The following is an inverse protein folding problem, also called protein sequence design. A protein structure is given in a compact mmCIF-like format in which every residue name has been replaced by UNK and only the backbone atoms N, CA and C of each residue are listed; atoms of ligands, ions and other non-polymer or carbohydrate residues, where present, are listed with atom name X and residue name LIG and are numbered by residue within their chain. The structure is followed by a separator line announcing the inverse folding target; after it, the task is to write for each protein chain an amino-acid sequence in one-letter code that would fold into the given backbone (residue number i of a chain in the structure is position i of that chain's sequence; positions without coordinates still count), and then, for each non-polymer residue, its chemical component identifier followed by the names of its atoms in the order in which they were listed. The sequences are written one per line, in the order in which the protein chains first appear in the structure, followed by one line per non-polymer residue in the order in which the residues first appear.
data_IF_934046575907
#
_entry.id   IF_934046575907
#
_cell.length_a   1.000
_cell.length_b   1.000
_cell.length_c   1.000
_cell.angle_alpha   90.00
_cell.angle_beta   90.00
_cell.angle_gamma   90.00
#
_symmetry.space_group_name_H-M   'P 1'
#
loop_
_entity.id
_entity.type
_entity.pdbx_description
1 polymer ?
#
# COMPACT_ATOMS: atom_id res chain seq x y z
N UNK A 1 -11.64 0.71 -52.91
CA UNK A 1 -11.13 -0.28 -53.91
C UNK A 1 -10.93 0.54 -55.51
N UNK A 2 -9.29 0.93 -55.47
CA UNK A 2 -9.66 1.78 -56.96
C UNK A 2 -8.91 0.35 -57.60
N UNK A 3 -9.80 -0.33 -59.05
CA UNK A 3 -9.11 -0.85 -59.92
C UNK A 3 -8.37 -0.86 -60.95
N UNK A 4 -7.19 -0.89 -60.66
CA UNK A 4 -5.95 -0.45 -62.07
C UNK A 4 -6.21 -1.09 -62.83
N UNK A 5 -6.87 -1.25 -63.80
CA UNK A 5 -6.75 -1.86 -65.05
C UNK A 5 -5.68 -1.34 -65.99
N UNK A 6 -4.44 -2.02 -66.00
CA UNK A 6 -3.52 -2.34 -67.14
C UNK A 6 -4.08 -2.87 -68.15
N UNK A 7 -4.56 -1.77 -69.74
CA UNK A 7 -4.48 -2.39 -70.97
C UNK A 7 -3.11 -2.30 -71.41
N UNK A 8 -2.31 -3.49 -71.55
CA UNK A 8 -1.42 -4.21 -72.93
C UNK A 8 -2.01 -4.63 -73.58
N UNK A 9 -2.03 -3.22 -74.47
CA UNK A 9 -2.53 -3.40 -76.68
C UNK A 9 -2.07 -3.81 -76.90
N UNK A 10 -1.55 -5.38 -76.83
CA UNK A 10 -0.58 -5.52 -77.84
C UNK A 10 -1.39 -5.73 -79.32
N UNK A 11 -1.45 -5.00 -80.68
CA UNK A 11 -1.73 -5.49 -81.92
C UNK A 11 -1.06 -6.46 -82.62
N UNK A 12 -1.31 -7.78 -82.73
CA UNK A 12 -0.85 -8.50 -83.53
C UNK A 12 -2.11 -8.34 -84.71
N UNK A 13 -1.55 -7.67 -85.93
CA UNK A 13 -2.17 -7.61 -86.95
C UNK A 13 -1.94 -9.02 -87.66
N UNK A 14 -2.64 -9.85 -87.82
CA UNK A 14 -2.58 -11.01 -89.01
C UNK A 14 -3.61 -10.76 -89.94
N UNK A 15 -3.33 -11.08 -91.52
CA UNK A 15 -3.64 -10.75 -92.66
C UNK A 15 -5.69 -10.84 -92.75
N UNK A 16 -6.02 -11.88 -91.41
CA UNK A 16 -7.38 -12.21 -92.29
C UNK A 16 -7.85 -11.41 -91.95
N UNK A 17 -8.61 -10.03 -90.74
CA UNK A 17 -9.13 -9.34 -90.51
C UNK A 17 -10.37 -9.73 -89.30
N UNK A 18 -9.67 -10.95 -88.53
CA UNK A 18 -10.44 -11.56 -87.21
C UNK A 18 -9.97 -10.91 -86.17
N UNK A 19 -10.14 -10.50 -85.42
CA UNK A 19 -9.88 -9.96 -84.17
C UNK A 19 -10.39 -11.41 -83.59
N UNK A 20 -9.55 -12.60 -82.90
CA UNK A 20 -9.59 -12.90 -81.99
C UNK A 20 -9.48 -12.22 -80.45
N UNK A 21 -11.49 -12.11 -79.93
CA UNK A 21 -11.00 -11.73 -78.72
C UNK A 21 -10.66 -12.98 -77.76
N UNK A 22 -9.41 -12.82 -77.24
CA UNK A 22 -9.09 -13.13 -76.34
C UNK A 22 -9.30 -13.29 -74.96
N UNK A 23 -10.21 -14.61 -74.71
CA UNK A 23 -11.30 -14.45 -73.26
C UNK A 23 -10.20 -13.93 -72.30
N UNK A 24 -10.43 -13.21 -71.56
CA UNK A 24 -9.85 -12.74 -70.50
C UNK A 24 -10.18 -13.81 -69.31
N UNK A 25 -9.56 -15.36 -69.10
CA UNK A 25 -9.62 -15.73 -67.78
C UNK A 25 -9.55 -15.22 -66.71
N UNK A 26 -11.09 -14.53 -66.62
CA UNK A 26 -11.80 -14.10 -65.39
C UNK A 26 -11.43 -14.46 -63.71
N UNK A 27 -10.74 -15.86 -63.92
CA UNK A 27 -11.04 -17.16 -62.83
C UNK A 27 -9.49 -16.91 -61.99
N UNK A 28 -8.69 -15.95 -62.27
CA UNK A 28 -7.59 -15.69 -61.14
C UNK A 28 -7.72 -14.49 -60.74
N UNK A 29 -8.71 -14.35 -59.41
CA UNK A 29 -8.78 -13.04 -58.38
C UNK A 29 -7.26 -13.98 -57.85
N UNK A 30 -6.66 -13.47 -57.97
CA UNK A 30 -4.85 -13.65 -57.30
C UNK A 30 -6.11 -12.66 -55.64
N UNK A 31 -6.43 -13.47 -54.94
CA UNK A 31 -6.33 -12.74 -53.26
C UNK A 31 -4.77 -12.37 -52.71
N UNK A 32 -5.00 -11.31 -53.34
CA UNK A 32 -3.09 -10.59 -52.00
C UNK A 32 -3.71 -10.70 -50.77
N UNK A 33 -2.63 -11.38 -49.88
CA UNK A 33 -2.59 -10.86 -48.58
C UNK A 33 -2.88 -9.58 -48.14
N UNK A 34 -3.49 -8.86 -46.70
CA UNK A 34 -3.84 -7.69 -46.46
C UNK A 34 -4.23 -8.23 -45.27
N UNK A 35 -3.91 -6.69 -44.32
CA UNK A 35 -3.98 -6.84 -43.06
C UNK A 35 -5.25 -6.34 -42.88
N UNK A 36 -6.00 -6.99 -41.92
CA UNK A 36 -6.94 -6.09 -41.82
C UNK A 36 -6.67 -4.70 -41.04
N UNK A 37 -7.51 -3.45 -41.18
CA UNK A 37 -7.36 -2.05 -40.71
C UNK A 37 -8.30 -1.83 -39.22
N UNK A 38 -7.77 -1.28 -38.01
CA UNK A 38 -8.14 -0.69 -37.48
C UNK A 38 -8.32 -1.86 -36.16
N UNK A 39 -7.45 -2.70 -36.42
CA UNK A 39 -7.01 -3.94 -35.32
C UNK A 39 -5.99 -2.84 -34.08
N UNK A 40 -6.46 -3.15 -32.48
CA UNK A 40 -5.90 -2.64 -31.32
C UNK A 40 -5.94 -3.92 -30.51
N UNK A 41 -5.31 -3.52 -29.33
CA UNK A 41 -5.66 -4.16 -28.17
C UNK A 41 -5.29 -3.09 -27.38
N UNK A 42 -5.15 -4.00 -25.51
CA UNK A 42 -4.77 -3.28 -24.46
C UNK A 42 -3.67 -4.23 -23.50
N UNK A 43 -2.76 -3.91 -23.40
CA UNK A 43 -1.91 -4.36 -22.27
C UNK A 43 -1.82 -3.66 -21.77
N UNK A 44 -1.76 -4.71 -19.93
CA UNK A 44 -1.61 -3.64 -19.02
C UNK A 44 0.12 -3.93 -18.71
N UNK A 45 0.48 -2.06 -17.78
CA UNK A 45 1.91 -1.97 -17.71
C UNK A 45 2.44 -3.52 -16.55
N UNK A 46 3.52 -3.75 -16.81
CA UNK A 46 4.45 -4.56 -15.70
C UNK A 46 4.12 -6.24 -16.39
N UNK A 47 3.09 -6.48 -17.30
CA UNK A 47 2.67 -7.09 -18.25
C UNK A 47 3.74 -8.44 -18.58
N UNK A 48 4.28 -9.34 -17.88
CA UNK A 48 5.04 -10.46 -18.17
C UNK A 48 5.84 -10.74 -19.45
N UNK A 49 6.65 -10.51 -19.46
CA UNK A 49 7.44 -11.01 -21.12
C UNK A 49 6.47 -13.15 -21.51
N UNK A 50 6.32 -13.21 -22.81
CA UNK A 50 5.60 -13.81 -23.05
C UNK A 50 4.51 -13.80 -23.16
N UNK A 51 3.32 -12.86 -22.27
CA UNK A 51 2.39 -12.81 -22.25
C UNK A 51 1.65 -12.77 -23.72
N UNK A 52 0.38 -13.22 -23.99
CA UNK A 52 -0.07 -13.23 -25.41
C UNK A 52 -1.16 -11.93 -25.10
N UNK A 53 -0.50 -11.10 -26.48
CA UNK A 53 -1.69 -9.48 -26.34
C UNK A 53 -2.38 -9.66 -27.57
N UNK A 54 -2.39 -9.97 -28.46
CA UNK A 54 -3.88 -9.84 -30.02
C UNK A 54 -2.57 -10.88 -30.87
N UNK A 55 -3.56 -11.38 -31.48
CA UNK A 55 -3.18 -12.18 -33.09
C UNK A 55 -3.90 -10.65 -34.39
N UNK A 56 -2.80 -10.23 -34.68
CA UNK A 56 -3.12 -10.00 -36.14
C UNK A 56 -3.84 -10.65 -37.27
N UNK A 57 -4.76 -9.89 -37.28
CA UNK A 57 -5.70 -10.91 -38.77
C UNK A 57 -6.07 -10.21 -40.20
N UNK A 58 -5.30 -11.24 -40.87
CA UNK A 58 -5.51 -11.18 -42.37
C UNK A 58 -6.50 -11.33 -43.09
N UNK A 59 -6.54 -10.87 -44.33
CA UNK A 59 -7.56 -11.65 -45.46
C UNK A 59 -7.08 -11.26 -46.75
N UNK A 60 -7.20 -11.86 -47.65
CA UNK A 60 -7.63 -12.65 -49.07
C UNK A 60 -6.62 -13.82 -49.28
N UNK A 61 -6.11 -14.30 -48.06
CA UNK A 61 -5.11 -15.32 -47.60
C UNK A 61 -4.44 -15.52 -45.63
N UNK A 62 -3.92 -16.43 -45.70
CA UNK A 62 -3.28 -17.18 -44.10
C UNK A 62 -2.13 -16.29 -44.55
N UNK A 63 -1.22 -16.23 -43.34
CA UNK A 63 -0.42 -15.79 -43.13
C UNK A 63 0.71 -16.46 -42.91
N UNK A 64 1.79 -17.00 -43.22
CA UNK A 64 3.03 -17.91 -43.45
C UNK A 64 4.34 -17.20 -42.46
N UNK A 65 4.47 -15.88 -42.26
CA UNK A 65 5.22 -15.42 -41.99
C UNK A 65 4.79 -14.20 -41.48
N UNK A 66 4.79 -13.43 -39.76
CA UNK A 66 5.21 -11.43 -39.56
C UNK A 66 6.18 -11.51 -39.06
N UNK A 67 6.36 -10.22 -39.05
CA UNK A 67 7.49 -9.31 -38.52
C UNK A 67 6.79 -8.03 -37.95
N UNK A 68 7.48 -7.23 -37.40
CA UNK A 68 7.42 -6.05 -36.85
C UNK A 68 8.23 -5.24 -37.42
N UNK A 69 7.87 -4.66 -38.74
CA UNK A 69 8.76 -3.98 -39.28
C UNK A 69 9.37 -2.32 -38.97
N UNK A 70 8.46 -1.64 -37.82
CA UNK A 70 8.89 -0.33 -36.96
C UNK A 70 7.45 -0.08 -36.35
N UNK A 71 7.92 0.97 -34.69
CA UNK A 71 7.03 1.72 -34.18
C UNK A 71 6.86 0.85 -32.73
N UNK A 72 7.55 -0.62 -32.93
CA UNK A 72 7.81 -0.59 -31.22
C UNK A 72 9.19 0.21 -30.42
N UNK A 73 9.42 0.65 -29.63
CA UNK A 73 10.03 1.56 -29.06
C UNK A 73 10.77 0.86 -27.67
N UNK A 74 11.51 1.03 -28.21
CA UNK A 74 12.54 0.56 -26.78
C UNK A 74 12.49 1.71 -25.71
N UNK A 75 11.63 1.84 -24.92
CA UNK A 75 11.26 2.98 -23.86
C UNK A 75 12.50 2.91 -22.57
N UNK A 76 13.14 2.00 -21.82
CA UNK A 76 13.58 1.91 -20.93
C UNK A 76 15.12 2.17 -21.62
N UNK A 77 15.58 2.14 -22.59
CA UNK A 77 16.84 1.80 -23.64
C UNK A 77 17.77 0.71 -23.02
N UNK A 78 17.03 -0.72 -22.58
CA UNK A 78 18.09 -1.73 -22.00
C UNK A 78 18.11 -2.33 -23.34
N UNK A 79 17.45 -2.36 -24.57
CA UNK A 79 18.31 -2.89 -25.89
C UNK A 79 17.54 -3.96 -26.06
N UNK A 80 15.93 -4.40 -25.53
CA UNK A 80 15.28 -4.76 -25.80
C UNK A 80 13.90 -4.31 -26.32
N UNK A 81 13.01 -4.34 -27.02
CA UNK A 81 11.49 -4.28 -27.59
C UNK A 81 10.44 -4.51 -26.82
N UNK A 82 9.28 -4.05 -27.02
CA UNK A 82 8.27 -3.90 -26.21
C UNK A 82 7.58 -5.73 -26.25
N UNK A 83 7.43 -5.70 -27.69
CA UNK A 83 6.86 -6.77 -28.35
C UNK A 83 7.62 -7.67 -29.09
N UNK A 84 7.14 -8.86 -29.06
CA UNK A 84 7.48 -9.73 -30.28
C UNK A 84 6.33 -10.38 -31.13
N UNK A 85 6.61 -10.89 -32.10
CA UNK A 85 5.44 -11.27 -32.94
C UNK A 85 5.94 -12.64 -33.89
N UNK A 86 5.22 -13.82 -33.85
CA UNK A 86 5.04 -14.79 -34.02
C UNK A 86 5.19 -14.59 -35.98
N UNK A 87 5.43 -15.97 -36.12
CA UNK A 87 5.29 -16.38 -38.18
C UNK A 87 3.89 -16.45 -37.90
N UNK A 88 2.88 -17.00 -36.99
CA UNK A 88 1.70 -17.03 -37.05
C UNK A 88 0.74 -15.82 -36.89
N UNK A 89 1.71 -14.48 -36.69
CA UNK A 89 0.90 -12.99 -36.43
C UNK A 89 0.33 -12.85 -34.72
N UNK A 90 0.82 -13.67 -34.32
CA UNK A 90 0.36 -13.35 -32.75
C UNK A 90 1.66 -13.21 -31.77
N UNK A 91 1.26 -11.34 -31.29
CA UNK A 91 2.00 -10.63 -30.71
C UNK A 91 2.22 -10.76 -29.50
N UNK A 92 3.13 -11.07 -28.29
CA UNK A 92 3.83 -11.13 -27.59
C UNK A 92 4.10 -10.16 -26.76
N UNK A 93 4.19 -9.81 -25.31
CA UNK A 93 5.17 -9.09 -24.42
C UNK A 93 6.40 -9.69 -24.82
N UNK A 94 7.47 -8.48 -24.87
CA UNK A 94 9.10 -8.90 -25.17
C UNK A 94 9.93 -8.52 -23.72
N UNK A 95 9.18 -7.65 -23.59
CA UNK A 95 9.80 -6.58 -22.61
C UNK A 95 8.88 -5.63 -21.69
N UNK A 96 8.53 -6.05 -19.96
CA UNK A 96 7.76 -5.70 -19.29
C UNK A 96 8.13 -4.32 -18.89
N UNK A 97 9.64 -3.91 -19.01
CA UNK A 97 10.17 -2.36 -18.60
C UNK A 97 9.69 -1.45 -19.71
N UNK A 98 9.44 -1.96 -20.79
CA UNK A 98 8.85 -0.99 -21.94
C UNK A 98 7.13 -0.96 -21.65
N UNK A 99 6.81 -1.28 -20.93
CA UNK A 99 5.30 -1.09 -20.52
C UNK A 99 5.30 -0.97 -19.29
N UNK A 100 5.66 0.69 -18.94
CA UNK A 100 5.56 1.79 -18.05
C UNK A 100 4.93 2.59 -18.66
N UNK A 101 3.66 2.52 -17.81
CA UNK A 101 2.54 3.80 -18.15
C UNK A 101 2.83 5.23 -17.71
N UNK A 102 3.54 5.48 -16.70
CA UNK A 102 4.25 7.02 -15.99
C UNK A 102 5.40 7.37 -16.91
N UNK A 103 5.98 6.19 -17.52
CA UNK A 103 6.76 6.79 -18.94
C UNK A 103 6.53 7.95 -19.65
N UNK A 104 5.45 7.73 -20.11
CA UNK A 104 5.00 8.76 -21.03
C UNK A 104 4.17 8.01 -22.77
N UNK A 105 4.79 6.65 -22.34
CA UNK A 105 4.55 5.69 -23.79
C UNK A 105 3.49 4.79 -23.48
N UNK A 106 2.23 5.76 -23.33
CA UNK A 106 0.83 4.72 -23.50
C UNK A 106 0.21 4.05 -24.76
N UNK A 107 0.59 4.09 -25.86
CA UNK A 107 0.37 3.44 -26.80
C UNK A 107 1.61 2.67 -27.85
N UNK A 108 1.51 2.06 -28.50
CA UNK A 108 2.41 1.76 -29.91
C UNK A 108 1.71 1.82 -31.08
N UNK A 109 2.33 2.01 -32.11
CA UNK A 109 1.36 1.96 -33.53
C UNK A 109 2.46 1.21 -34.04
N UNK A 110 2.01 -0.26 -34.04
CA UNK A 110 3.02 -1.02 -34.41
C UNK A 110 3.08 -1.60 -35.97
N UNK A 111 4.19 -1.14 -37.06
CA UNK A 111 3.44 -1.94 -38.32
C UNK A 111 4.31 -3.18 -38.56
N UNK A 112 2.82 -3.57 -39.10
CA UNK A 112 3.36 -5.30 -39.34
C UNK A 112 3.41 -5.60 -40.75
N UNK A 113 4.57 -6.32 -41.34
CA UNK A 113 4.57 -7.05 -42.16
C UNK A 113 4.20 -8.47 -42.30
N UNK A 114 2.66 -8.95 -43.47
CA UNK A 114 2.75 -10.34 -43.38
C UNK A 114 3.08 -10.64 -44.63
N UNK A 115 3.89 -12.14 -44.72
CA UNK A 115 3.44 -13.10 -46.03
C UNK A 115 2.65 -14.48 -46.22
N UNK A 116 2.43 -14.67 -47.42
CA UNK A 116 1.57 -16.04 -47.50
C UNK A 116 2.01 -16.99 -48.54
N UNK A 117 3.39 -16.33 -49.17
CA UNK A 117 4.19 -16.92 -50.27
C UNK A 117 4.00 -16.52 -51.61
N UNK A 118 2.07 -15.83 -51.80
CA UNK A 118 1.80 -15.46 -53.43
C UNK A 118 2.54 -14.00 -53.10
N UNK A 119 2.51 -13.01 -51.60
CA UNK A 119 2.86 -11.61 -51.69
C UNK A 119 3.29 -11.33 -50.19
N UNK A 120 3.23 -10.00 -50.41
CA UNK A 120 3.67 -9.58 -48.78
C UNK A 120 2.74 -8.38 -48.60
N UNK A 121 2.24 -7.80 -47.58
CA UNK A 121 1.50 -6.74 -46.85
C UNK A 121 1.74 -6.05 -45.64
N UNK A 122 1.26 -4.72 -45.67
CA UNK A 122 1.86 -4.20 -44.41
C UNK A 122 0.61 -3.38 -44.03
N UNK A 123 0.52 -3.15 -42.49
CA UNK A 123 -0.59 -2.23 -42.18
C UNK A 123 -0.28 -2.28 -40.28
N UNK A 124 -0.80 -1.32 -39.96
CA UNK A 124 -0.80 -1.27 -38.56
C UNK A 124 -1.80 -1.51 -37.53
N UNK A 125 -0.99 -2.21 -36.16
CA UNK A 125 -2.11 -2.46 -34.92
C UNK A 125 -1.75 -1.50 -33.83
N UNK A 126 -2.43 -0.50 -32.99
CA UNK A 126 -2.72 0.11 -32.06
C UNK A 126 -2.22 -1.29 -30.45
N UNK A 127 -1.76 -0.97 -29.87
CA UNK A 127 -1.27 -1.51 -28.63
C UNK A 127 -1.27 -0.25 -27.33
N UNK A 128 -2.27 -0.22 -26.92
CA UNK A 128 -2.44 0.97 -25.37
C UNK A 128 -1.99 0.19 -24.55
N UNK A 129 -1.18 0.85 -23.90
CA UNK A 129 -0.60 0.11 -22.15
C UNK A 129 -1.75 1.14 -21.66
N UNK A 130 -2.23 0.39 -20.51
CA UNK A 130 -3.41 0.56 -19.45
C UNK A 130 -2.26 0.43 -18.04
N UNK A 131 -2.01 1.54 -17.11
CA UNK A 131 -2.45 1.60 -15.69
C UNK A 131 -2.43 0.61 -14.85
N UNK A 132 -1.76 0.34 -14.05
CA UNK A 132 -1.57 -0.98 -12.85
C UNK A 132 -2.30 0.00 -11.39
N UNK A 133 -3.04 0.04 -10.98
CA UNK A 133 -3.35 0.91 -9.79
C UNK A 133 -2.78 0.10 -8.57
N UNK A 134 -1.24 0.73 -7.88
CA UNK A 134 -1.16 0.91 -6.45
C UNK A 134 -2.05 0.65 -5.65
N UNK A 135 -1.38 -0.14 -4.83
CA UNK A 135 -2.65 0.08 -3.63
C UNK A 135 -1.79 -0.07 -2.30
N UNK A 136 -2.23 0.08 -0.77
CA UNK A 136 -1.29 -0.33 0.10
C UNK A 136 -2.54 -1.51 0.83
N UNK A 137 -1.21 -2.50 1.74
CA UNK A 137 -1.56 -3.47 2.29
C UNK A 137 -1.19 -3.03 3.77
N UNK A 138 -1.43 -2.65 4.41
CA UNK A 138 -1.55 -2.67 6.10
C UNK A 138 -2.19 -3.41 7.20
N UNK A 139 -1.67 -3.44 8.49
CA UNK A 139 -2.35 -4.14 9.19
C UNK A 139 -2.31 -3.13 10.78
N UNK A 140 -3.79 -3.45 11.69
CA UNK A 140 -3.00 -2.47 12.80
C UNK A 140 -2.17 -2.71 13.30
N UNK A 141 -1.39 -2.01 14.41
CA UNK A 141 -0.28 -2.40 15.24
C UNK A 141 -1.05 -2.25 16.66
N UNK A 142 0.36 -3.04 17.56
CA UNK A 142 -0.38 -2.38 19.21
C UNK A 142 1.00 -2.53 19.55
N UNK A 143 1.34 -0.79 20.13
CA UNK A 143 2.88 -0.92 20.84
C UNK A 143 2.63 0.06 22.17
N UNK A 144 3.71 -0.73 23.22
CA UNK A 144 3.48 0.01 24.57
C UNK A 144 3.94 1.94 24.65
N UNK A 145 3.05 1.95 25.17
CA UNK A 145 3.34 3.90 25.09
C UNK A 145 4.87 4.10 25.34
N UNK A 146 5.77 3.61 26.22
CA UNK A 146 7.08 4.04 26.29
C UNK A 146 7.88 2.92 25.54
N UNK A 147 6.95 3.04 24.36
CA UNK A 147 7.97 2.51 23.12
C UNK A 147 9.23 3.78 22.57
N UNK A 148 10.44 3.28 22.73
CA UNK A 148 11.59 4.09 22.32
C UNK A 148 11.43 5.00 20.94
N UNK A 149 11.70 6.39 21.27
CA UNK A 149 12.25 7.02 19.42
C UNK A 149 12.56 5.95 18.48
N UNK A 150 12.67 5.85 17.19
CA UNK A 150 13.11 4.53 16.50
C UNK A 150 12.47 3.69 16.42
N UNK A 151 11.78 3.06 17.32
CA UNK A 151 11.06 1.57 18.24
C UNK A 151 10.07 1.56 16.72
N UNK A 152 10.33 -0.04 16.13
CA UNK A 152 9.52 -0.41 15.52
C UNK A 152 7.90 -0.54 15.48
N UNK A 153 6.65 -0.09 15.04
CA UNK A 153 5.36 0.01 15.08
C UNK A 153 5.14 -0.91 14.36
N UNK A 154 5.10 -1.10 12.15
CA UNK A 154 4.46 -1.95 11.66
C UNK A 154 5.50 -1.43 10.22
N UNK A 155 5.39 -2.40 9.51
CA UNK A 155 5.76 -2.12 8.05
C UNK A 155 4.85 -2.60 7.20
N UNK A 156 4.16 -1.11 6.25
CA UNK A 156 3.17 -1.26 5.30
C UNK A 156 3.88 -1.50 4.11
N UNK A 157 3.10 -2.47 3.14
CA UNK A 157 3.55 -2.93 1.86
C UNK A 157 2.72 -2.49 0.72
N UNK A 158 3.12 -2.44 -0.57
CA UNK A 158 2.31 -1.72 -1.45
C UNK A 158 2.18 -3.13 -2.47
N UNK A 159 0.93 -3.19 -3.30
CA UNK A 159 1.05 -4.11 -4.06
C UNK A 159 0.40 -3.74 -5.83
N UNK A 160 0.41 -3.88 -6.32
CA UNK A 160 -0.02 -3.86 -7.67
C UNK A 160 1.54 -2.85 -8.63
N UNK A 161 1.30 -1.17 -8.92
CA UNK A 161 2.44 -0.89 -9.72
C UNK A 161 3.16 -0.55 -8.48
N UNK A 162 4.71 0.30 -8.56
CA UNK A 162 5.11 0.29 -8.10
C UNK A 162 5.54 1.69 -7.76
N UNK A 163 5.49 1.81 -6.22
CA UNK A 163 5.60 3.59 -5.81
C UNK A 163 6.86 4.37 -6.46
N UNK A 164 6.54 5.43 -7.03
CA UNK A 164 7.42 6.22 -7.50
C UNK A 164 8.10 7.29 -6.68
N UNK A 165 9.18 7.68 -6.91
CA UNK A 165 10.22 8.28 -5.91
C UNK A 165 10.41 8.44 -4.51
N UNK A 166 8.91 9.02 -3.76
CA UNK A 166 8.40 9.13 -2.66
C UNK A 166 7.95 8.07 -1.67
N UNK A 167 7.57 6.89 -2.33
CA UNK A 167 7.41 6.26 -1.36
C UNK A 167 6.12 6.25 -0.20
N UNK A 168 6.35 5.92 0.89
CA UNK A 168 4.99 6.36 1.73
C UNK A 168 5.19 7.02 2.62
N UNK A 169 3.95 8.09 2.53
CA UNK A 169 3.95 9.22 3.35
C UNK A 169 2.87 8.96 4.23
N UNK A 170 3.08 10.22 5.33
CA UNK A 170 2.15 10.30 6.16
C UNK A 170 1.04 11.50 5.60
N UNK A 171 -0.32 11.38 5.55
CA UNK A 171 -1.49 12.38 5.08
C UNK A 171 -1.68 12.90 5.97
N UNK A 172 -2.46 12.60 7.19
CA UNK A 172 -3.06 12.51 8.28
C UNK A 172 -3.10 11.98 9.48
N UNK A 173 -3.62 12.30 10.53
CA UNK A 173 -3.94 11.86 11.82
C UNK A 173 -2.50 11.30 12.69
N UNK A 174 -1.88 12.22 12.37
CA UNK A 174 -0.37 12.13 13.01
C UNK A 174 0.37 14.21 13.40
N UNK A 175 -0.88 14.79 14.19
CA UNK A 175 -0.89 15.90 14.35
C UNK A 175 0.00 16.03 15.87
N UNK A 176 0.15 15.45 16.50
CA UNK A 176 0.95 15.26 17.62
C UNK A 176 2.79 15.04 17.49
N UNK A 177 3.32 14.45 16.09
CA UNK A 177 4.36 14.21 15.50
C UNK A 177 5.05 12.97 16.06
N UNK A 178 3.91 11.80 17.23
CA UNK A 178 4.11 10.44 17.18
C UNK A 178 4.98 9.66 16.06
N UNK A 179 4.63 9.65 15.22
CA UNK A 179 5.30 8.32 14.15
C UNK A 179 5.53 9.11 13.05
N UNK A 180 6.93 8.46 12.47
CA UNK A 180 7.56 8.48 11.28
C UNK A 180 7.32 7.27 10.03
N UNK A 181 7.36 7.06 9.01
CA UNK A 181 7.48 6.33 7.98
C UNK A 181 8.46 6.49 7.32
N UNK A 182 8.98 5.50 6.84
CA UNK A 182 10.38 5.37 5.86
C UNK A 182 9.77 5.08 4.57
N UNK A 183 10.58 5.83 3.40
CA UNK A 183 9.91 5.57 1.81
C UNK A 183 9.33 3.82 1.69
N UNK A 184 10.24 3.07 2.01
CA UNK A 184 9.57 1.64 1.93
C UNK A 184 9.24 1.51 3.03
N UNK A 185 8.12 2.14 4.13
CA UNK A 185 6.73 1.42 4.78
C UNK A 185 7.29 1.00 6.19
N UNK A 186 8.12 0.95 6.38
CA UNK A 186 8.90 1.31 7.52
C UNK A 186 8.02 2.43 8.62
N UNK A 187 7.20 1.90 9.28
CA UNK A 187 7.00 2.86 10.41
C UNK A 187 7.54 2.61 11.80
N UNK A 188 7.77 3.92 12.34
CA UNK A 188 8.82 3.58 13.82
C UNK A 188 7.86 5.05 14.56
N UNK A 189 8.15 4.76 15.88
CA UNK A 189 8.26 5.81 16.93
C UNK A 189 9.22 7.31 16.59
N UNK A 190 8.79 8.37 16.35
CA UNK A 190 9.38 9.53 16.16
C UNK A 190 9.53 10.51 17.64
N UNK A 191 8.47 10.15 18.40
CA UNK A 191 7.84 10.87 19.52
C UNK A 191 7.51 10.55 20.29
N UNK A 192 8.22 9.15 21.38
CA UNK A 192 7.73 8.88 22.57
C UNK A 192 6.69 9.56 23.20
N UNK A 193 7.02 10.90 23.93
CA UNK A 193 6.13 11.90 24.47
C UNK A 193 5.18 12.29 23.93
N UNK A 194 4.65 11.87 22.87
CA UNK A 194 3.61 12.12 22.46
C UNK A 194 2.30 10.66 21.71
N UNK A 195 2.95 10.29 22.51
CA UNK A 195 1.89 8.69 23.28
C UNK A 195 1.84 8.57 24.62
N UNK A 196 0.96 8.84 24.63
CA UNK A 196 0.34 8.09 26.61
C UNK A 196 -0.87 7.74 26.57
N UNK A 197 -0.74 6.41 26.90
CA UNK A 197 -2.60 5.74 26.71
C UNK A 197 -3.56 6.07 27.92
N UNK A 198 -3.32 7.09 29.19
CA UNK A 198 -4.05 7.93 30.11
C UNK A 198 -4.90 8.64 29.11
N UNK A 199 -3.71 9.57 28.13
CA UNK A 199 -4.68 10.43 27.04
C UNK A 199 -5.73 10.05 26.09
N UNK A 200 -5.15 8.48 25.70
CA UNK A 200 -5.51 7.91 24.46
C UNK A 200 -5.20 6.35 24.05
N UNK A 201 -5.97 5.98 23.87
CA UNK A 201 -5.34 4.56 24.01
C UNK A 201 -5.43 4.04 22.65
N UNK A 202 -5.18 4.78 21.22
CA UNK A 202 -5.07 4.49 19.86
C UNK A 202 -4.86 6.01 19.53
N UNK A 203 -4.54 6.14 18.17
CA UNK A 203 -3.98 7.23 17.24
C UNK A 203 -4.21 6.05 15.93
N UNK A 204 -5.22 6.90 14.57
CA UNK A 204 -5.37 6.37 13.84
C UNK A 204 -4.14 7.18 12.98
N UNK A 205 -3.44 6.46 12.26
CA UNK A 205 -2.64 7.03 10.70
C UNK A 205 -2.93 7.14 9.88
N UNK A 206 -2.89 7.93 8.76
CA UNK A 206 -3.50 7.78 7.54
C UNK A 206 -2.29 8.08 6.38
N UNK A 207 -1.28 6.64 6.06
CA UNK A 207 -0.67 6.84 4.73
C UNK A 207 -1.48 6.65 3.38
N UNK A 208 -0.41 7.14 2.60
CA UNK A 208 -0.70 7.71 1.08
C UNK A 208 0.63 7.64 0.62
N UNK A 209 0.28 6.52 -0.58
CA UNK A 209 1.85 6.09 -1.23
C UNK A 209 0.87 6.30 -2.90
N UNK A 210 1.80 6.92 -3.81
CA UNK A 210 1.93 7.03 -5.33
C UNK A 210 2.37 6.58 -6.43
N UNK A 211 2.06 5.63 -7.43
CA UNK A 211 2.81 5.80 -8.75
C UNK A 211 3.31 6.47 -9.68
N UNK A 212 2.58 7.81 -9.24
CA UNK A 212 3.31 9.25 -9.68
C UNK A 212 1.74 9.30 -10.96
N UNK A 213 0.95 8.47 -11.44
CA UNK A 213 -0.53 9.04 -11.58
C UNK A 213 -1.65 8.50 -11.06
N UNK A 214 -1.76 7.39 -10.00
CA UNK A 214 -2.38 7.27 -8.58
C UNK A 214 -1.75 7.97 -7.69
N UNK A 215 -2.38 7.78 -6.55
CA UNK A 215 -2.44 8.22 -5.39
C UNK A 215 -3.09 7.24 -4.09
N UNK A 216 -2.95 6.20 -3.25
CA UNK A 216 -4.14 5.36 -2.53
C UNK A 216 -3.85 6.03 -1.18
N UNK A 217 -4.52 5.86 -0.23
CA UNK A 217 -4.24 6.09 0.99
C UNK A 217 -5.04 5.32 2.02
N UNK A 218 -4.39 5.02 3.18
CA UNK A 218 -5.11 3.88 4.07
C UNK A 218 -4.39 4.30 5.38
N UNK A 219 -5.75 3.73 6.15
CA UNK A 219 -5.84 3.87 7.82
C UNK A 219 -5.56 3.05 8.17
N UNK A 220 -4.62 3.24 9.05
CA UNK A 220 -3.92 2.25 9.97
C UNK A 220 -4.22 3.03 11.62
N UNK A 221 -4.90 1.97 12.52
CA UNK A 221 -5.10 2.19 13.73
C UNK A 221 -3.94 1.43 14.37
N UNK A 222 -3.09 2.15 15.23
CA UNK A 222 -2.19 2.26 16.69
C UNK A 222 -2.58 2.08 17.86
N UNK A 223 -2.96 1.04 18.51
CA UNK A 223 -3.26 0.99 19.67
C UNK A 223 -2.09 1.29 20.28
N UNK A 224 -2.20 1.64 21.88
CA UNK A 224 -1.17 1.42 22.64
C UNK A 224 -1.58 0.48 23.83
N UNK A 225 -0.62 -0.15 24.66
CA UNK A 225 -0.61 -0.61 25.97
C UNK A 225 -0.55 0.12 27.11
N UNK A 226 -0.68 0.28 28.01
CA UNK A 226 -0.45 0.53 29.82
C UNK A 226 0.61 0.19 29.63
N UNK A 227 1.91 1.44 30.35
CA UNK A 227 2.91 1.04 31.17
C UNK A 227 2.49 1.76 32.47
N UNK A 228 2.64 1.22 33.51
CA UNK A 228 2.43 1.82 34.92
C UNK A 228 3.83 3.12 35.28
N UNK A 229 3.23 4.27 34.30
CA UNK A 229 4.52 5.67 34.52
C UNK A 229 4.21 7.08 35.53
N UNK A 230 2.62 6.45 36.02
CA UNK A 230 2.07 7.51 36.50
C UNK A 230 2.05 7.08 37.89
N UNK A 231 2.69 8.86 38.78
CA UNK A 231 2.56 8.16 40.37
C UNK A 231 1.37 8.42 41.36
N UNK A 232 0.61 7.27 42.33
CA UNK A 232 -0.99 7.29 42.73
C UNK A 232 -0.75 8.22 43.42
N UNK A 233 -1.59 9.24 43.53
CA UNK A 233 -2.02 10.34 43.99
C UNK A 233 -3.49 10.11 45.22
N UNK A 234 -3.40 10.43 46.35
CA UNK A 234 -3.76 10.45 47.63
C UNK A 234 -4.40 11.71 48.39
N UNK A 235 -5.68 12.00 48.39
CA UNK A 235 -6.39 12.93 48.69
C UNK A 235 -6.16 12.91 50.09
N UNK A 236 -5.66 13.33 51.11
CA UNK A 236 -5.40 13.37 52.48
C UNK A 236 -5.89 14.90 53.13
N UNK A 237 -7.34 14.63 53.63
CA UNK A 237 -7.64 16.09 54.10
C UNK A 237 -8.48 16.31 55.50
N UNK A 238 -7.69 17.19 56.56
CA UNK A 238 -8.19 16.85 57.92
C UNK A 238 -7.08 16.55 58.72
N UNK A 239 -7.84 16.62 60.05
CA UNK A 239 -7.61 15.75 60.92
C UNK A 239 -8.79 14.68 61.19
N UNK A 240 -8.42 13.68 61.60
CA UNK A 240 -9.20 12.36 62.16
C UNK A 240 -9.61 12.13 63.46
N UNK A 241 -10.50 11.78 64.12
CA UNK A 241 -10.52 11.37 65.28
C UNK A 241 -11.74 10.24 65.27
N UNK A 242 -10.44 9.12 66.61
CA UNK A 242 -11.29 7.85 66.63
C UNK A 242 -11.64 8.13 68.38
N UNK A 243 -12.92 6.88 68.86
CA UNK A 243 -12.92 6.62 69.70
C UNK A 243 -11.97 5.81 70.57
N UNK A 244 -11.63 5.79 71.99
CA UNK A 244 -10.07 5.19 72.53
C UNK A 244 -11.15 3.73 72.46
N UNK A 245 -9.83 2.85 72.41
CA UNK A 245 -10.32 1.29 72.82
C UNK A 245 -11.05 0.78 71.83
N UNK A 246 -10.94 0.91 70.26
CA UNK A 246 -11.22 0.81 69.29
C UNK A 246 -10.20 -0.04 68.23
N UNK A 247 -10.40 -1.21 67.75
CA UNK A 247 -9.60 -1.43 66.79
C UNK A 247 -9.70 -1.72 65.58
N UNK A 248 -10.63 -0.79 64.85
CA UNK A 248 -11.36 -1.16 63.69
C UNK A 248 -10.27 0.02 62.70
N UNK A 249 -10.61 -0.04 61.48
CA UNK A 249 -9.99 0.68 60.91
C UNK A 249 -9.86 2.10 60.76
N UNK A 250 -9.48 3.14 61.05
CA UNK A 250 -9.10 4.58 61.73
C UNK A 250 -9.50 4.90 60.16
N UNK A 251 -8.76 4.91 59.17
CA UNK A 251 -9.26 5.56 57.82
C UNK A 251 -9.11 4.76 56.60
N UNK A 252 -10.14 4.77 55.63
CA UNK A 252 -9.51 4.30 54.14
C UNK A 252 -9.73 5.33 53.24
N UNK A 253 -8.15 5.23 52.68
CA UNK A 253 -7.47 6.35 51.46
C UNK A 253 -8.24 5.58 50.16
N UNK A 254 -8.84 6.49 49.26
CA UNK A 254 -8.27 6.23 47.83
C UNK A 254 -7.46 6.62 47.02
N UNK A 255 -6.63 6.02 46.44
CA UNK A 255 -5.81 6.15 45.87
C UNK A 255 -6.26 6.29 44.22
N UNK A 256 -5.72 7.73 43.79
CA UNK A 256 -6.25 8.36 42.34
C UNK A 256 -5.23 7.59 41.44
N UNK A 257 -5.22 6.74 40.46
CA UNK A 257 -4.10 6.65 39.60
C UNK A 257 -4.72 6.07 38.44
N UNK A 258 -4.04 6.75 36.84
CA UNK A 258 -4.99 6.59 35.72
C UNK A 258 -4.21 5.45 35.16
N UNK A 259 -3.05 5.01 35.83
CA UNK A 259 -2.81 3.65 35.32
C UNK A 259 -3.50 2.30 35.34
N UNK A 260 -3.86 1.32 34.86
CA UNK A 260 -4.30 0.14 34.70
C UNK A 260 -3.94 -1.20 35.65
N UNK A 261 -2.55 -0.73 34.95
CA UNK A 261 -1.19 -2.12 35.59
C UNK A 261 -0.75 -1.59 36.49
N UNK A 262 -0.78 -2.37 37.73
CA UNK A 262 0.24 -1.29 39.04
C UNK A 262 0.16 -2.36 40.20
N UNK A 263 1.03 -2.30 41.49
CA UNK A 263 0.80 -2.65 42.43
C UNK A 263 0.86 -1.75 43.19
N UNK A 264 0.26 -1.52 44.51
CA UNK A 264 -0.01 -0.03 45.56
C UNK A 264 0.39 -0.59 46.11
N UNK A 265 1.57 0.22 47.40
CA UNK A 265 1.78 -0.32 48.68
C UNK A 265 1.49 1.05 49.31
N UNK A 266 1.17 1.19 50.54
CA UNK A 266 0.70 2.16 51.21
C UNK A 266 2.21 2.21 52.81
N UNK A 267 2.61 3.18 52.85
CA UNK A 267 3.88 3.25 53.37
C UNK A 267 3.22 4.47 54.35
N UNK A 268 3.85 4.22 55.88
CA UNK A 268 3.46 5.28 56.64
C UNK A 268 4.63 6.19 56.61
N UNK A 269 4.67 7.47 57.11
CA UNK A 269 5.70 8.22 57.79
C UNK A 269 5.62 9.38 58.80
N UNK A 270 6.33 10.35 59.64
CA UNK A 270 6.05 10.57 60.59
C UNK A 270 6.19 10.18 61.96
N UNK A 271 6.53 10.72 63.71
CA UNK A 271 7.21 10.22 64.68
C UNK A 271 6.61 9.17 64.65
N UNK A 272 4.84 8.83 64.78
CA UNK A 272 3.84 8.04 65.27
C UNK A 272 3.00 6.75 64.30
N UNK A 273 4.24 7.24 63.33
CA UNK A 273 4.11 5.79 62.11
C UNK A 273 3.90 4.39 62.82
N UNK A 274 4.82 4.25 63.95
CA UNK A 274 4.61 2.31 64.42
C UNK A 274 3.40 2.50 65.62
N UNK A 275 2.34 3.32 65.78
CA UNK A 275 1.27 3.52 66.00
C UNK A 275 0.10 3.00 65.43
N UNK A 276 0.41 3.06 64.02
CA UNK A 276 -0.15 2.28 62.67
C UNK A 276 -0.10 1.26 62.18
N UNK A 277 -0.81 0.46 61.44
CA UNK A 277 -0.46 -0.42 60.42
C UNK A 277 -1.07 -0.10 59.04
N UNK A 278 -0.73 0.07 58.03
CA UNK A 278 -1.02 0.66 56.51
C UNK A 278 -1.24 -1.12 55.74
N UNK A 279 -2.14 -1.15 54.76
CA UNK A 279 -2.44 -2.58 53.79
C UNK A 279 -2.90 -1.89 52.63
N UNK A 280 -2.93 -1.97 51.57
CA UNK A 280 -2.84 -1.60 50.37
C UNK A 280 -4.25 -2.82 50.00
N UNK A 281 -4.51 -2.25 49.04
CA UNK A 281 -5.80 -3.83 48.23
C UNK A 281 -6.26 -3.24 47.19
N UNK A 282 -5.54 -3.27 46.06
CA UNK A 282 -5.80 -2.40 44.93
C UNK A 282 -5.63 -1.04 45.02
N UNK A 283 -6.45 0.17 44.48
CA UNK A 283 -6.15 1.59 44.68
C UNK A 283 -6.78 1.76 46.01
N UNK A 284 -6.86 0.81 47.07
CA UNK A 284 -7.76 1.17 48.65
C UNK A 284 -6.49 0.70 49.56
N UNK A 285 -6.10 2.01 50.40
CA UNK A 285 -5.18 2.11 51.41
C UNK A 285 -5.94 2.16 52.72
N UNK A 286 -5.91 1.31 53.38
CA UNK A 286 -6.72 1.04 54.65
C UNK A 286 -5.36 1.02 56.19
N UNK A 287 -5.36 2.39 56.97
CA UNK A 287 -5.00 2.19 57.76
C UNK A 287 -5.81 2.19 59.37
N UNK A 288 -4.97 1.73 60.17
CA UNK A 288 -5.19 0.80 61.44
C UNK A 288 -4.58 1.09 62.70
N UNK A 289 -4.91 1.63 63.92
CA UNK A 289 -4.15 1.50 65.22
C UNK A 289 -3.63 0.07 65.31
N UNK A 290 -2.26 0.02 65.65
CA UNK A 290 -1.04 -1.05 66.04
C UNK A 290 -1.71 -1.81 67.13
N UNK A 291 -2.23 -0.98 67.77
CA UNK A 291 -2.51 -1.12 69.00
C UNK A 291 -4.38 -0.28 69.27
N UNK A 292 -5.17 -0.65 70.24
CA UNK A 292 -6.23 0.22 70.69
C UNK A 292 -5.61 1.68 71.33
N UNK A 293 -5.93 2.62 70.83
CA UNK A 293 -5.62 3.88 71.60
C UNK A 293 -6.42 3.86 72.85
N UNK A 294 -5.32 4.52 73.94
CA UNK A 294 -6.02 4.71 75.35
C UNK A 294 -6.07 6.61 75.48
N UNK A 295 -6.81 6.88 75.88
CA UNK A 295 -6.79 8.35 76.03
C UNK A 295 -6.00 8.68 77.28
N UNK A 296 -6.23 8.64 78.43
CA UNK A 296 -5.74 8.39 79.73
C UNK A 296 -4.01 8.28 79.79
N UNK A 297 -3.75 7.43 78.55
CA UNK A 297 -2.41 6.99 78.60
C UNK A 297 -1.87 7.05 76.97
N UNK A 298 -1.34 8.39 76.96
CA UNK A 298 -0.62 9.14 75.27
C UNK A 298 0.29 7.59 74.82
N UNK A 299 0.32 7.02 73.54
CA UNK A 299 0.97 6.34 73.08
C UNK A 299 1.59 6.91 71.77
N UNK A 300 1.60 7.96 71.74
CA UNK A 300 2.45 8.96 70.87
C UNK A 300 3.79 9.37 71.25
N UNK A 301 4.83 9.44 70.51
CA UNK A 301 5.73 10.06 70.65
C UNK A 301 5.82 11.30 71.00
N UNK A 302 5.23 12.11 71.21
CA UNK A 302 4.69 13.50 71.61
C UNK A 302 4.48 12.85 73.30
N UNK A 303 3.29 13.96 73.90
CA UNK A 303 2.45 14.01 74.95
C UNK A 303 1.73 15.00 74.74
N UNK A 304 0.95 14.87 73.29
CA UNK A 304 -0.21 15.86 73.23
C UNK A 304 -1.08 15.41 72.88
N UNK A 305 -1.11 13.78 72.67
CA UNK A 305 -2.57 13.02 72.37
C UNK A 305 -3.34 13.02 70.73
N UNK A 306 -2.50 13.89 69.61
CA UNK A 306 -2.28 14.51 68.97
C UNK A 306 -1.97 13.24 67.74
#
# INVERSE_FOLDING_TARGET
AAIMIVMIAGAINDDSGSVAAAELDETASKNYISINAGQSANVQENTAATTAVMTVTTSGGSASGCGISSGATDVDADGNLPFAISSSCAITVNDAGDLNYESGTQSFTLNILATDGSGAASGSVTISVTNQAIDITATSATIAENTANTGAVVTLASTGDSPTNAGFTISSGNGNGAFAVAAGGAVTVADTSAIDYDTATSQTVVFTITDGTNAVTESVVISFTDVNDQTPAVTVAGTYTQAESTSTAFQTFTMVDSDTAGSYDCTLGGNDAADFTATASGKVCTVVWAAAPNYESAQDTGTNNE
#
